data_IF_761776279746
#
_entry.id   IF_761776279746
#
_cell.length_a   1.000
_cell.length_b   1.000
_cell.length_c   1.000
_cell.angle_alpha   90.00
_cell.angle_beta   90.00
_cell.angle_gamma   90.00
#
_symmetry.space_group_name_H-M   'P 1'
#
loop_
_entity.id
_entity.type
_entity.pdbx_description
1 polymer ?
#
# COMPACT_ATOMS: atom_id res chain seq x y z
N UNK A 1 -17.52 66.63 6.28
CA UNK A 1 -17.47 65.39 5.36
C UNK A 1 -16.57 64.27 6.03
N UNK A 2 -16.92 63.07 6.61
CA UNK A 2 -17.08 61.70 6.16
C UNK A 2 -16.28 61.25 5.14
N UNK A 3 -15.56 60.31 5.52
CA UNK A 3 -15.05 59.23 4.76
C UNK A 3 -14.64 58.18 5.65
N UNK A 4 -15.35 57.50 5.78
CA UNK A 4 -15.24 55.66 6.53
C UNK A 4 -14.40 55.06 5.35
N UNK A 5 -13.25 54.40 5.90
CA UNK A 5 -12.56 53.50 5.14
C UNK A 5 -12.07 52.29 6.42
N UNK A 6 -12.59 51.50 6.77
CA UNK A 6 -11.69 50.74 7.94
C UNK A 6 -11.74 49.67 6.89
N UNK A 7 -10.67 49.07 6.21
CA UNK A 7 -10.04 48.28 5.51
C UNK A 7 -9.57 47.04 6.64
N UNK A 8 -10.43 46.41 7.16
CA UNK A 8 -10.08 44.63 7.77
C UNK A 8 -9.70 43.80 6.93
N UNK A 9 -8.71 43.34 6.54
CA UNK A 9 -8.21 42.58 5.87
C UNK A 9 -7.56 41.69 6.62
N UNK A 10 -8.93 40.27 6.82
CA UNK A 10 -8.77 39.55 7.48
C UNK A 10 -8.33 38.32 6.76
N UNK A 11 -6.57 38.26 6.57
CA UNK A 11 -6.25 36.82 6.06
C UNK A 11 -6.29 35.95 6.43
N UNK A 12 -7.32 34.75 6.35
CA UNK A 12 -7.89 33.07 7.22
C UNK A 12 -6.42 33.35 6.61
N UNK A 13 -5.47 32.89 6.85
CA UNK A 13 -4.44 31.49 6.82
C UNK A 13 -5.32 30.13 7.05
N UNK A 14 -5.99 30.04 6.20
CA UNK A 14 -6.36 28.45 5.72
C UNK A 14 -4.69 27.77 6.32
N UNK A 15 -4.43 27.32 7.07
CA UNK A 15 -3.56 26.73 7.16
C UNK A 15 -4.16 24.94 6.69
N UNK A 16 -3.55 24.46 4.94
CA UNK A 16 -3.81 23.33 4.91
C UNK A 16 -3.28 22.37 5.58
N UNK A 17 -3.57 21.73 6.65
CA UNK A 17 -2.91 20.39 7.75
C UNK A 17 -2.53 19.77 6.87
N UNK A 18 -1.30 19.64 6.08
CA UNK A 18 -1.06 18.67 5.24
C UNK A 18 -0.60 17.19 6.22
N UNK A 19 -2.15 16.70 6.28
CA UNK A 19 -1.65 14.94 7.06
C UNK A 19 -1.32 14.74 5.96
N UNK A 20 0.12 13.52 6.58
CA UNK A 20 1.11 12.74 5.84
C UNK A 20 0.39 11.63 5.26
N UNK A 21 0.21 10.67 4.75
CA UNK A 21 -0.32 9.68 3.53
C UNK A 21 0.36 8.99 5.17
N UNK A 22 -0.63 7.85 5.36
CA UNK A 22 -0.22 6.55 6.15
C UNK A 22 0.77 6.01 5.29
N UNK A 23 2.21 4.88 5.47
CA UNK A 23 2.58 4.39 4.95
C UNK A 23 3.11 3.05 5.85
N UNK A 24 2.97 1.96 4.94
CA UNK A 24 2.98 0.52 5.57
C UNK A 24 4.08 -0.05 4.87
N UNK A 25 5.15 -1.02 5.66
CA UNK A 25 5.80 -2.15 4.99
C UNK A 25 5.27 -3.14 5.02
N UNK A 26 5.25 -3.80 3.72
CA UNK A 26 5.26 -5.17 3.72
C UNK A 26 6.27 -5.60 3.18
N UNK A 27 6.33 -6.74 3.58
CA UNK A 27 7.18 -7.83 3.20
C UNK A 27 6.36 -9.19 2.61
N UNK A 28 6.79 -9.34 1.31
CA UNK A 28 5.81 -10.68 0.66
C UNK A 28 7.27 -11.48 -0.18
N UNK A 29 6.46 -12.96 0.02
CA UNK A 29 7.46 -14.27 0.24
C UNK A 29 6.72 -14.59 -1.03
N UNK A 30 7.18 -14.60 -2.37
CA UNK A 30 6.28 -15.43 -3.52
C UNK A 30 6.97 -16.88 -3.58
N UNK A 31 6.00 -18.12 -3.82
CA UNK A 31 6.56 -18.84 -4.07
C UNK A 31 5.91 -19.61 -5.53
N UNK A 32 6.55 -20.44 -6.27
CA UNK A 32 5.81 -21.33 -7.31
C UNK A 32 6.42 -22.45 -7.34
N UNK A 33 5.22 -23.22 -7.28
CA UNK A 33 5.83 -24.67 -7.89
C UNK A 33 6.55 -25.25 -6.11
N UNK A 34 6.18 -24.51 -5.40
CA UNK A 34 6.79 -24.95 -3.74
C UNK A 34 8.73 -23.93 -3.59
N UNK A 35 8.72 -23.25 -4.78
CA UNK A 35 10.32 -23.03 -4.72
C UNK A 35 9.77 -21.42 -4.91
N UNK A 36 10.70 -20.49 -3.56
CA UNK A 36 10.67 -19.12 -3.76
C UNK A 36 11.12 -18.48 -4.77
N UNK A 37 10.27 -17.67 -5.59
CA UNK A 37 10.58 -16.84 -6.30
C UNK A 37 11.51 -15.75 -6.34
N UNK A 38 10.50 -14.77 -5.07
CA UNK A 38 10.98 -13.50 -4.57
C UNK A 38 10.55 -13.26 -3.49
N UNK A 39 11.13 -12.13 -2.69
CA UNK A 39 11.30 -11.75 -1.14
C UNK A 39 11.37 -10.75 -1.07
N UNK A 40 10.08 -9.76 -1.63
CA UNK A 40 10.40 -8.17 -1.69
C UNK A 40 9.44 -7.62 -0.42
N UNK A 41 10.30 -6.25 0.03
CA UNK A 41 10.24 -5.70 1.05
C UNK A 41 9.50 -4.34 0.59
N UNK A 42 8.40 -3.56 0.87
CA UNK A 42 8.08 -2.36 0.19
C UNK A 42 7.44 -1.55 0.97
N UNK A 43 8.05 0.13 0.83
CA UNK A 43 7.16 1.06 1.55
C UNK A 43 6.41 1.31 0.61
N UNK A 44 5.00 1.53 1.33
CA UNK A 44 3.57 1.41 0.47
C UNK A 44 2.83 2.96 1.18
N UNK A 45 2.26 3.53 0.27
CA UNK A 45 1.38 4.41 1.05
C UNK A 45 0.07 4.36 1.13
N UNK A 46 -0.59 4.88 1.79
CA UNK A 46 -2.24 4.12 1.91
C UNK A 46 -2.88 4.56 0.04
N UNK A 47 -3.44 3.70 -0.23
CA UNK A 47 -4.44 3.90 -1.33
C UNK A 47 -3.96 4.31 -2.05
N UNK A 48 -2.39 4.25 -2.69
CA UNK A 48 -1.76 4.05 -3.53
C UNK A 48 -1.14 2.79 -4.18
N UNK A 49 -0.58 3.13 -4.90
CA UNK A 49 0.00 1.63 -5.77
C UNK A 49 1.32 1.79 -5.70
N UNK A 50 2.28 0.95 -5.34
CA UNK A 50 3.53 0.42 -5.17
C UNK A 50 3.85 -0.69 -6.21
N UNK A 51 4.87 -0.78 -7.18
CA UNK A 51 5.20 -1.89 -8.28
C UNK A 51 6.89 -2.40 -7.60
N UNK A 52 6.78 -3.43 -8.00
CA UNK A 52 7.91 -3.75 -8.05
C UNK A 52 8.37 -4.91 -10.22
N UNK A 53 8.97 -4.38 -10.72
CA UNK A 53 9.07 -5.54 -11.97
C UNK A 53 10.82 -5.60 -12.02
N UNK A 54 11.29 -6.76 -12.59
CA UNK A 54 12.37 -7.67 -12.39
C UNK A 54 12.53 -8.35 -13.68
N UNK A 55 13.84 -8.48 -14.36
CA UNK A 55 14.57 -8.38 -15.76
C UNK A 55 13.76 -10.26 -15.77
N UNK A 56 13.89 -10.98 -14.59
CA UNK A 56 13.48 -12.21 -15.00
C UNK A 56 11.90 -13.11 -14.62
N UNK A 57 10.89 -11.75 -15.17
CA UNK A 57 9.48 -12.10 -15.24
C UNK A 57 9.35 -11.88 -14.25
N UNK A 58 9.61 -11.56 -13.13
CA UNK A 58 8.78 -11.07 -11.71
C UNK A 58 8.18 -9.95 -12.32
N UNK A 59 6.90 -9.98 -12.07
CA UNK A 59 6.29 -8.48 -11.21
C UNK A 59 5.01 -8.84 -10.35
N UNK A 60 5.50 -6.91 -9.68
CA UNK A 60 4.24 -7.06 -8.82
C UNK A 60 4.04 -5.96 -8.14
N UNK A 61 2.71 -5.44 -7.88
CA UNK A 61 1.76 -4.35 -7.97
C UNK A 61 0.96 -4.90 -6.99
N UNK A 62 1.11 -3.54 -5.71
CA UNK A 62 0.54 -3.81 -4.42
C UNK A 62 -0.15 -2.26 -3.98
N UNK A 63 -1.62 -2.38 -3.46
CA UNK A 63 -1.98 -1.60 -3.07
C UNK A 63 -2.33 -1.93 -1.34
N UNK A 64 -2.50 -1.00 -0.92
CA UNK A 64 -2.69 -0.96 0.94
C UNK A 64 -3.97 -0.31 1.19
N UNK A 65 -5.02 -0.82 0.93
CA UNK A 65 -6.17 -0.20 1.59
C UNK A 65 -6.34 0.15 3.14
N UNK A 66 -6.31 0.63 4.25
CA UNK A 66 -6.34 0.65 5.28
C UNK A 66 -7.89 0.16 5.67
N UNK A 67 -8.32 -0.13 6.56
CA UNK A 67 -9.37 -0.34 7.68
C UNK A 67 -9.32 0.22 8.75
N UNK A 68 -10.44 0.65 9.35
CA UNK A 68 -10.70 0.92 10.78
C UNK A 68 -10.48 0.04 11.95
N UNK A 69 -9.94 -1.20 12.10
CA UNK A 69 -10.21 -1.72 12.43
C UNK A 69 -8.83 -2.70 12.74
N UNK A 70 -7.61 -2.00 12.92
CA UNK A 70 -6.08 -2.74 12.83
C UNK A 70 -5.98 -3.79 11.51
N UNK A 71 -6.87 -3.64 10.76
CA UNK A 71 -6.39 -4.10 9.28
C UNK A 71 -6.58 -3.60 8.02
N UNK A 72 -5.79 -4.26 6.95
CA UNK A 72 -5.90 -3.69 5.78
C UNK A 72 -6.11 -4.76 4.75
N UNK A 73 -7.36 -3.82 3.58
CA UNK A 73 -7.29 -4.34 2.31
C UNK A 73 -6.38 -4.68 1.57
N UNK A 74 -5.75 -5.96 0.96
CA UNK A 74 -4.80 -5.54 -0.26
C UNK A 74 -5.14 -6.12 -1.45
N UNK A 75 -4.38 -5.08 -2.39
CA UNK A 75 -4.62 -5.01 -3.69
C UNK A 75 -3.61 -5.77 -4.27
N UNK A 76 -3.52 -7.04 -4.88
CA UNK A 76 -2.10 -7.38 -5.27
C UNK A 76 -2.40 -7.72 -7.14
N UNK A 77 -1.06 -7.96 -7.72
CA UNK A 77 -1.25 -8.39 -9.24
C UNK A 77 0.32 -8.63 -8.94
N UNK A 78 0.22 -10.32 -9.24
CA UNK A 78 1.63 -10.86 -9.24
C UNK A 78 2.16 -12.09 -10.56
N UNK A 79 2.91 -11.61 -10.91
CA UNK A 79 3.26 -12.26 -11.97
C UNK A 79 4.44 -13.02 -11.79
N UNK A 80 4.71 -14.11 -11.93
CA UNK A 80 5.53 -15.33 -12.51
C UNK A 80 5.54 -15.76 -13.40
N UNK A 81 6.99 -15.62 -14.72
CA UNK A 81 7.04 -15.51 -15.94
C UNK A 81 5.95 -15.34 -16.65
N UNK A 82 4.93 -15.96 -17.14
CA UNK A 82 3.93 -15.78 -17.80
C UNK A 82 3.17 -15.71 -17.41
N UNK A 83 2.63 -15.80 -15.63
CA UNK A 83 1.78 -16.25 -14.98
C UNK A 83 1.23 -15.24 -13.86
N UNK A 84 0.20 -14.33 -14.33
CA UNK A 84 -0.26 -13.80 -12.72
C UNK A 84 -1.38 -13.95 -12.45
N UNK A 85 -1.30 -13.80 -11.34
CA UNK A 85 -2.58 -13.91 -10.12
C UNK A 85 -3.29 -12.35 -9.69
N UNK A 86 -3.79 -12.53 -9.29
CA UNK A 86 -5.18 -10.78 -8.84
C UNK A 86 -5.55 -11.21 -7.66
N UNK A 87 -4.31 -11.41 -6.28
CA UNK A 87 -5.47 -11.98 -5.40
C UNK A 87 -6.28 -10.16 -4.31
N UNK A 88 -7.16 -10.22 -4.11
CA UNK A 88 -7.52 -9.58 -3.09
C UNK A 88 -8.35 -10.05 -1.60
N UNK A 89 -7.99 -9.07 -0.72
CA UNK A 89 -7.73 -10.22 0.56
C UNK A 89 -7.75 -9.02 1.76
N UNK A 90 -8.04 -9.49 2.74
CA UNK A 90 -8.08 -8.33 4.25
C UNK A 90 -6.80 -9.75 5.13
N UNK A 91 -5.89 -8.64 5.95
CA UNK A 91 -4.93 -8.76 6.64
C UNK A 91 -5.08 -8.14 7.90
N UNK A 92 -4.74 -8.62 8.78
CA UNK A 92 -4.15 -8.31 10.06
C UNK A 92 -2.67 -7.55 10.03
N UNK A 93 -2.75 -6.16 11.15
CA UNK A 93 -1.20 -5.70 10.74
C UNK A 93 -0.63 -6.31 11.62
N UNK A 94 0.72 -6.90 11.57
CA UNK A 94 2.04 -7.59 12.41
C UNK A 94 1.47 -8.85 12.15
N UNK A 95 0.62 -9.44 11.76
CA UNK A 95 0.49 -11.14 11.47
C UNK A 95 1.04 -11.22 10.18
N UNK A 96 1.52 -12.54 9.96
CA UNK A 96 1.37 -13.07 8.74
C UNK A 96 0.49 -13.61 8.23
N UNK A 97 -0.37 -13.28 6.88
CA UNK A 97 -0.99 -14.14 6.08
C UNK A 97 -0.67 -15.15 4.70
N UNK A 98 -1.11 -16.20 4.37
CA UNK A 98 -0.43 -17.42 3.66
C UNK A 98 -2.06 -17.39 2.22
N UNK A 99 -1.64 -17.06 1.24
CA UNK A 99 -2.86 -17.62 0.24
C UNK A 99 -2.20 -18.51 -0.75
N UNK A 100 -2.46 -19.32 -1.22
CA UNK A 100 -2.49 -20.61 -2.16
C UNK A 100 -3.62 -20.05 -3.39
N UNK A 101 -2.94 -19.71 -4.59
CA UNK A 101 -3.57 -19.66 -6.21
C UNK A 101 -3.19 -20.77 -6.58
N UNK A 102 -3.66 -21.53 -7.11
CA UNK A 102 -3.12 -22.61 -8.23
C UNK A 102 -1.42 -23.00 -7.78
N UNK A 103 -0.26 -22.58 -8.77
CA UNK A 103 0.97 -23.33 -8.47
C UNK A 103 1.48 -22.01 -7.83
N UNK A 104 0.75 -21.48 -7.27
CA UNK A 104 1.59 -19.89 -6.44
C UNK A 104 1.32 -19.81 -5.46
N UNK A 105 2.25 -19.51 -4.18
CA UNK A 105 2.26 -19.35 -2.75
C UNK A 105 2.61 -17.88 -2.45
N UNK A 106 1.58 -16.99 -1.67
CA UNK A 106 2.15 -15.69 -1.42
C UNK A 106 2.00 -16.08 0.37
N UNK A 107 3.19 -15.71 1.03
CA UNK A 107 3.01 -14.96 2.09
C UNK A 107 3.23 -13.57 2.23
N UNK A 108 2.66 -12.90 3.20
CA UNK A 108 2.11 -11.28 2.96
C UNK A 108 2.22 -10.80 4.77
N UNK A 109 3.08 -9.87 4.99
CA UNK A 109 2.91 -9.08 6.24
C UNK A 109 2.25 -7.95 6.21
N UNK A 110 1.94 -6.97 7.16
CA UNK A 110 1.64 -5.79 6.89
C UNK A 110 2.19 -4.95 8.17
N UNK A 111 3.03 -4.06 8.14
CA UNK A 111 3.18 -3.39 9.75
C UNK A 111 3.10 -1.59 9.17
N UNK A 112 2.39 -1.03 10.26
CA UNK A 112 2.36 0.32 10.24
C UNK A 112 4.02 1.04 10.48
N UNK A 113 4.29 1.82 9.47
CA UNK A 113 5.24 3.00 9.43
C UNK A 113 5.00 4.06 9.93
N UNK A 114 4.49 4.75 9.82
CA UNK A 114 4.32 6.22 9.97
C UNK A 114 2.85 6.68 9.16
N UNK A 115 2.61 7.72 10.01
CA UNK A 115 1.12 8.71 9.53
C UNK A 115 2.00 10.29 9.95
#
# INVERSE_FOLDING_TARGET
MKIKASLLITALLASASCFAADTYQVSTSVYSQGKLVASPTMVVEADKMASITMDNGFSYNLTVKPNQDETAGIVAAVTVADSTINPSFTVTYGKEATLEIGAQKLTLMVNKVGS
#
